data_IF_669106587045
#
_entry.id   IF_669106587045
#
_cell.length_a   1.000
_cell.length_b   1.000
_cell.length_c   1.000
_cell.angle_alpha   90.00
_cell.angle_beta   90.00
_cell.angle_gamma   90.00
#
_symmetry.space_group_name_H-M   'P 1'
#
loop_
_entity.id
_entity.type
_entity.pdbx_description
1 polymer ?
#
# COMPACT_ATOMS: atom_id res chain seq x y z
N UNK A 1 30.29 40.63 -2.21
CA UNK A 1 30.71 41.52 -3.69
C UNK A 1 30.57 39.92 -4.46
N UNK A 2 29.73 41.13 -5.59
CA UNK A 2 29.33 39.96 -6.78
C UNK A 2 29.74 41.34 -8.07
N UNK A 3 30.64 40.53 -9.08
CA UNK A 3 31.00 40.79 -9.83
C UNK A 3 30.94 39.70 -11.39
N UNK A 4 30.09 40.27 -11.83
CA UNK A 4 30.06 39.93 -13.39
C UNK A 4 29.30 40.73 -14.07
N UNK A 5 30.50 41.07 -15.46
CA UNK A 5 30.15 42.02 -15.84
C UNK A 5 29.41 41.22 -17.34
N UNK A 6 28.31 42.55 -17.62
CA UNK A 6 27.42 42.37 -18.90
C UNK A 6 27.97 42.99 -20.08
N UNK A 7 28.71 42.22 -21.22
CA UNK A 7 29.08 42.93 -22.29
C UNK A 7 27.80 43.37 -23.39
N UNK A 8 27.65 44.43 -23.47
CA UNK A 8 26.36 44.67 -23.97
C UNK A 8 27.02 44.61 -26.06
N UNK A 9 26.38 44.13 -26.85
CA UNK A 9 26.80 44.39 -28.43
C UNK A 9 25.80 45.26 -28.89
N UNK A 10 26.03 46.36 -29.34
CA UNK A 10 25.46 47.32 -30.01
C UNK A 10 25.34 47.02 -31.75
N UNK A 11 24.06 46.51 -32.06
CA UNK A 11 23.94 46.37 -33.81
C UNK A 11 23.20 47.32 -33.75
N UNK A 12 23.79 48.45 -34.76
CA UNK A 12 23.05 49.44 -35.15
C UNK A 12 22.49 49.05 -36.77
N UNK A 13 21.58 49.25 -36.86
CA UNK A 13 20.49 49.41 -38.31
C UNK A 13 19.73 50.28 -37.86
N UNK A 14 19.54 51.00 -39.72
CA UNK A 14 18.94 52.43 -40.02
C UNK A 14 17.70 52.41 -40.02
N UNK A 15 17.45 53.67 -39.66
CA UNK A 15 15.93 54.72 -39.89
C UNK A 15 15.16 54.20 -41.21
N UNK A 16 14.22 53.15 -41.27
CA UNK A 16 12.97 53.51 -42.53
C UNK A 16 11.75 54.10 -41.61
N UNK A 17 11.18 55.42 -42.71
CA UNK A 17 9.96 55.86 -41.98
C UNK A 17 8.78 55.50 -42.17
N UNK A 18 7.70 56.07 -41.18
CA UNK A 18 6.17 55.91 -41.30
C UNK A 18 5.48 55.19 -41.43
N UNK A 19 4.77 54.19 -41.08
CA UNK A 19 3.37 53.39 -41.01
C UNK A 19 2.62 53.54 -40.01
N UNK A 20 1.65 55.01 -39.64
CA UNK A 20 0.53 55.10 -38.46
C UNK A 20 -0.11 54.29 -38.78
N UNK A 21 0.41 52.60 -38.35
CA UNK A 21 -0.77 51.61 -37.42
C UNK A 21 -0.87 52.13 -36.04
N UNK A 22 -1.89 52.40 -35.53
CA UNK A 22 -2.73 52.22 -34.54
C UNK A 22 -2.87 50.78 -33.92
N UNK A 23 -1.99 50.07 -33.41
CA UNK A 23 -1.60 49.53 -32.27
C UNK A 23 -2.16 49.94 -31.19
N UNK A 24 -3.53 49.99 -31.08
CA UNK A 24 -4.20 49.77 -29.49
C UNK A 24 -3.42 48.86 -29.15
N UNK A 25 -2.65 49.17 -28.45
CA UNK A 25 -1.52 48.30 -26.97
C UNK A 25 -2.64 47.49 -26.38
N UNK A 26 -2.41 45.85 -26.67
CA UNK A 26 -2.67 44.93 -26.06
C UNK A 26 -1.22 44.70 -24.78
N UNK A 27 -1.64 45.66 -23.84
CA UNK A 27 -0.34 45.25 -22.49
C UNK A 27 -0.13 43.92 -22.49
N UNK A 28 0.63 43.02 -23.14
CA UNK A 28 1.35 41.43 -22.54
C UNK A 28 1.84 42.27 -21.59
N UNK A 29 0.95 42.13 -20.23
CA UNK A 29 0.91 41.89 -19.01
C UNK A 29 1.88 40.88 -19.01
N UNK A 30 3.74 40.70 -19.39
CA UNK A 30 4.41 39.77 -18.64
C UNK A 30 4.08 38.85 -17.19
N UNK A 31 3.27 38.08 -17.50
CA UNK A 31 2.63 37.36 -16.36
C UNK A 31 4.03 36.64 -15.57
N UNK A 32 4.38 36.79 -14.33
CA UNK A 32 5.45 36.38 -13.82
C UNK A 32 5.01 34.62 -13.97
N UNK A 33 6.13 34.12 -14.66
CA UNK A 33 5.70 32.88 -14.68
C UNK A 33 6.00 32.34 -12.76
N UNK A 34 4.80 31.49 -12.33
CA UNK A 34 4.98 31.54 -11.15
C UNK A 34 5.98 30.54 -10.70
N UNK A 35 7.10 30.98 -10.51
CA UNK A 35 7.81 29.56 -9.80
C UNK A 35 7.20 29.35 -8.87
N UNK A 36 7.28 28.05 -8.80
CA UNK A 36 6.07 26.77 -7.81
C UNK A 36 7.12 27.22 -6.56
N UNK A 37 6.74 28.30 -5.75
CA UNK A 37 7.48 28.42 -4.58
C UNK A 37 6.84 27.39 -3.70
N UNK A 38 7.25 26.44 -3.08
CA UNK A 38 7.89 26.46 -1.56
C UNK A 38 6.65 26.19 -0.91
N UNK A 39 5.86 25.52 -0.86
CA UNK A 39 4.55 25.01 0.07
C UNK A 39 4.12 23.85 -0.46
N UNK A 40 4.14 23.18 -1.82
CA UNK A 40 3.51 21.79 -1.99
C UNK A 40 4.23 20.79 -0.92
N UNK A 41 3.72 20.36 0.25
CA UNK A 41 4.47 19.18 0.90
C UNK A 41 4.51 17.96 0.02
N UNK A 42 5.70 17.98 -0.74
CA UNK A 42 5.88 16.77 -1.98
C UNK A 42 5.65 15.86 -1.81
N UNK A 43 4.92 15.42 -1.74
CA UNK A 43 4.27 13.72 -1.46
C UNK A 43 5.17 12.70 -1.69
N UNK A 44 6.16 13.26 -3.04
CA UNK A 44 7.33 12.27 -4.04
C UNK A 44 8.58 12.57 -3.03
N UNK A 45 8.77 13.66 -2.83
CA UNK A 45 9.95 13.98 -1.57
C UNK A 45 9.60 13.44 -0.01
N UNK A 46 8.73 13.17 0.02
CA UNK A 46 8.20 12.54 1.83
C UNK A 46 8.94 11.08 1.32
N UNK A 47 7.92 10.30 0.18
CA UNK A 47 7.94 9.50 -0.04
C UNK A 47 9.65 8.43 -0.28
N UNK A 48 9.58 9.09 -1.61
CA UNK A 48 11.72 9.00 -1.02
C UNK A 48 12.62 8.77 -0.41
N UNK A 49 12.15 9.93 0.69
CA UNK A 49 13.10 10.15 1.74
C UNK A 49 12.54 8.95 2.60
N UNK A 50 11.37 8.77 2.83
CA UNK A 50 11.38 7.30 3.66
C UNK A 50 11.19 6.04 3.23
N UNK A 51 11.37 5.72 2.47
CA UNK A 51 11.82 4.29 1.43
C UNK A 51 13.62 4.37 1.25
N UNK A 52 14.39 5.92 1.80
CA UNK A 52 15.58 5.79 1.44
C UNK A 52 16.24 5.78 3.29
N UNK A 53 15.38 5.98 3.97
CA UNK A 53 15.50 5.63 5.52
C UNK A 53 15.54 4.51 5.89
N UNK A 54 14.21 3.35 5.35
CA UNK A 54 14.29 2.11 5.33
C UNK A 54 15.17 1.15 4.36
N UNK A 55 16.08 1.80 3.56
CA UNK A 55 17.10 1.40 3.46
C UNK A 55 17.06 0.74 1.81
N UNK A 56 15.85 1.18 0.87
CA UNK A 56 15.52 1.74 -0.55
C UNK A 56 16.60 2.26 -1.18
N UNK A 57 17.12 2.02 -2.63
CA UNK A 57 17.74 2.75 -3.28
C UNK A 57 17.06 3.64 -4.14
N UNK A 58 17.88 4.70 -4.14
CA UNK A 58 17.36 6.14 -4.80
C UNK A 58 16.54 5.73 -6.14
N UNK A 59 16.94 4.68 -7.31
CA UNK A 59 16.27 4.12 -8.29
C UNK A 59 14.83 3.62 -8.37
N UNK A 60 14.72 2.15 -7.45
CA UNK A 60 13.39 2.01 -6.91
C UNK A 60 12.31 2.66 -6.47
N UNK A 61 13.13 3.32 -5.16
CA UNK A 61 12.16 4.45 -4.33
C UNK A 61 11.89 6.28 -5.58
N UNK A 62 12.15 6.07 -6.27
CA UNK A 62 12.03 7.48 -7.33
C UNK A 62 10.72 7.03 -8.09
N UNK A 63 11.29 5.07 -8.56
CA UNK A 63 10.47 4.81 -9.87
C UNK A 63 9.24 4.32 -8.83
N UNK A 64 9.00 4.09 -7.78
CA UNK A 64 8.10 3.51 -7.42
C UNK A 64 7.27 4.80 -6.59
N UNK A 65 7.45 5.79 -6.14
CA UNK A 65 7.51 7.08 -5.57
C UNK A 65 6.20 7.73 -7.00
N UNK A 66 7.32 7.87 -7.88
CA UNK A 66 6.42 8.16 -9.10
C UNK A 66 5.32 7.68 -9.65
N UNK A 67 5.22 6.07 -9.94
CA UNK A 67 4.11 5.20 -10.28
C UNK A 67 3.31 5.10 -9.29
N UNK A 68 2.99 5.97 -8.41
CA UNK A 68 1.83 5.55 -6.82
C UNK A 68 1.12 7.00 -7.01
N UNK A 69 -0.15 6.36 -7.32
CA UNK A 69 -1.15 7.46 -7.06
C UNK A 69 -1.43 8.34 -5.86
N UNK A 70 -1.09 7.60 -4.73
CA UNK A 70 -0.84 7.70 -2.95
C UNK A 70 0.44 7.50 -2.83
N UNK A 71 1.98 9.14 -3.01
CA UNK A 71 3.31 8.45 -2.60
C UNK A 71 3.51 8.62 -1.22
N UNK A 72 2.31 9.00 -0.25
CA UNK A 72 2.73 8.76 1.18
C UNK A 72 2.17 7.64 1.86
N UNK A 73 1.09 6.98 1.06
CA UNK A 73 0.46 5.69 1.42
C UNK A 73 1.37 4.68 0.98
N UNK A 74 1.83 4.79 -0.27
CA UNK A 74 3.11 3.52 0.03
C UNK A 74 3.88 3.62 0.66
N UNK A 75 5.15 5.02 1.00
CA UNK A 75 6.25 4.94 1.74
C UNK A 75 5.57 4.31 3.23
N UNK A 76 4.40 5.18 3.88
CA UNK A 76 3.76 4.60 5.30
C UNK A 76 3.86 2.74 5.27
N UNK A 77 3.46 2.53 3.94
CA UNK A 77 2.63 0.89 3.93
C UNK A 77 4.28 0.32 4.40
N UNK A 78 5.01 0.31 3.25
CA UNK A 78 6.53 -0.01 3.22
C UNK A 78 7.47 -0.13 4.86
N UNK A 79 7.39 1.43 5.60
CA UNK A 79 7.71 2.04 6.56
C UNK A 79 7.08 0.99 7.35
N UNK A 80 6.27 0.76 7.42
CA UNK A 80 5.03 -0.20 8.67
C UNK A 80 5.28 -1.33 8.81
N UNK A 81 5.44 -2.13 7.51
CA UNK A 81 5.71 -3.06 7.35
C UNK A 81 7.49 -3.78 7.69
N UNK A 82 8.44 -3.26 7.03
CA UNK A 82 9.71 -3.07 7.26
C UNK A 82 10.15 -2.98 9.16
N UNK A 83 9.38 -1.84 9.57
CA UNK A 83 9.49 -1.52 11.37
C UNK A 83 8.76 -2.40 12.37
N UNK A 84 7.62 -3.14 12.10
CA UNK A 84 6.87 -3.79 12.77
C UNK A 84 7.10 -5.63 12.58
N UNK A 85 8.17 -5.99 11.09
CA UNK A 85 7.74 -7.33 10.52
C UNK A 85 8.96 -7.87 10.52
N UNK A 86 9.19 -8.65 10.34
CA UNK A 86 10.96 -9.08 9.51
C UNK A 86 11.08 -8.80 8.03
N UNK A 87 9.89 -8.44 7.23
CA UNK A 87 10.11 -8.32 5.79
C UNK A 87 10.91 -7.52 5.42
N UNK A 88 12.21 -7.20 4.24
CA UNK A 88 12.25 -6.32 3.64
C UNK A 88 11.68 -5.26 3.25
N UNK A 89 12.76 -4.33 3.37
CA UNK A 89 12.29 -2.58 2.63
C UNK A 89 11.28 -3.34 0.91
N UNK A 90 12.54 -4.01 0.64
CA UNK A 90 12.40 -4.86 -1.19
C UNK A 90 10.80 -5.26 -1.31
N UNK A 91 11.01 -5.97 -0.49
CA UNK A 91 9.63 -7.05 -0.34
C UNK A 91 8.55 -6.31 -0.17
N UNK A 92 8.18 -5.75 0.67
CA UNK A 92 7.26 -4.93 1.52
C UNK A 92 7.00 -3.77 0.37
N UNK A 93 8.23 -3.58 -0.43
CA UNK A 93 7.84 -2.25 -1.56
C UNK A 93 7.07 -2.88 -2.59
N UNK A 94 7.61 -4.29 -3.57
CA UNK A 94 6.76 -4.80 -4.23
C UNK A 94 5.06 -5.35 -3.77
N UNK A 95 5.08 -5.76 -2.53
CA UNK A 95 3.51 -5.61 -2.74
C UNK A 95 2.95 -4.38 -2.36
N UNK A 96 3.29 -3.44 -1.62
CA UNK A 96 2.73 -2.56 -1.69
C UNK A 96 2.38 -1.83 -2.66
N UNK A 97 3.29 -1.37 -3.50
CA UNK A 97 3.01 -1.16 -4.93
C UNK A 97 2.25 -1.37 -5.54
N UNK A 98 1.71 -2.76 -5.49
CA UNK A 98 0.40 -3.79 -5.98
C UNK A 98 -0.92 -3.38 -5.48
N UNK A 99 -0.83 -3.06 -4.18
CA UNK A 99 -1.72 -2.73 -3.05
C UNK A 99 -2.85 -2.17 -3.71
N UNK A 100 -3.75 -1.96 -4.14
CA UNK A 100 -5.17 -0.68 -4.15
C UNK A 100 -5.23 0.08 -2.95
N UNK A 101 -5.06 -0.68 -1.93
CA UNK A 101 -4.78 0.14 -0.65
C UNK A 101 -4.22 -0.28 0.53
N UNK A 102 -3.20 0.37 0.28
CA UNK A 102 -1.39 -0.09 1.03
C UNK A 102 -1.49 0.09 2.37
N UNK A 103 -1.96 0.85 2.80
CA UNK A 103 -2.68 0.64 4.51
C UNK A 103 -3.40 0.06 4.75
N UNK A 104 -4.28 -0.86 4.54
CA UNK A 104 -5.02 -2.30 4.32
C UNK A 104 -4.13 -3.08 4.42
N UNK A 105 -3.04 -3.22 3.50
CA UNK A 105 -2.32 -4.64 3.19
C UNK A 105 -1.20 -4.36 4.72
N UNK A 106 -0.81 -3.04 4.93
CA UNK A 106 0.12 -3.04 5.92
C UNK A 106 -0.44 -3.64 7.11
N UNK A 107 -1.67 -3.05 7.27
CA UNK A 107 -2.11 -3.74 8.48
C UNK A 107 -2.94 -5.09 8.83
N UNK A 108 -2.71 -5.54 7.52
CA UNK A 108 -3.19 -7.02 6.96
C UNK A 108 -1.91 -7.93 7.65
N UNK A 109 -0.96 -7.34 6.90
CA UNK A 109 1.01 -7.94 7.10
C UNK A 109 0.91 -7.80 8.34
N UNK A 110 1.41 -6.51 9.04
CA UNK A 110 1.81 -6.46 10.52
C UNK A 110 0.55 -7.69 11.42
N UNK A 111 -0.64 -7.28 11.78
CA UNK A 111 -1.65 -7.94 12.70
C UNK A 111 -1.43 -9.42 12.08
N UNK A 112 -1.18 -10.22 11.13
CA UNK A 112 -0.75 -11.49 11.07
C UNK A 112 0.75 -11.76 11.33
N UNK A 113 1.98 -11.02 11.18
CA UNK A 113 3.20 -11.52 11.61
C UNK A 113 3.17 -11.28 13.21
N UNK A 114 2.45 -10.56 13.74
CA UNK A 114 2.58 -9.88 15.02
C UNK A 114 1.72 -11.65 15.82
N UNK A 115 1.06 -11.86 15.50
CA UNK A 115 0.10 -12.91 15.74
C UNK A 115 0.72 -13.82 15.90
N UNK A 116 1.66 -14.58 14.95
CA UNK A 116 2.30 -15.49 14.43
C UNK A 116 3.84 -15.56 14.64
N UNK A 117 4.38 -14.31 15.34
CA UNK A 117 5.68 -13.87 15.86
C UNK A 117 6.85 -14.13 14.59
N UNK A 118 6.51 -13.56 13.17
CA UNK A 118 6.87 -13.36 12.12
C UNK A 118 7.03 -14.60 11.47
N UNK A 119 6.51 -16.25 11.42
CA UNK A 119 6.40 -16.95 10.92
C UNK A 119 5.68 -16.32 9.02
N UNK A 120 6.23 -17.58 8.41
CA UNK A 120 6.44 -17.54 6.86
C UNK A 120 5.70 -15.88 6.37
N UNK A 121 6.37 -14.62 6.43
CA UNK A 121 5.83 -13.43 6.21
C UNK A 121 5.87 -12.73 4.98
N UNK A 122 6.16 -14.37 3.81
CA UNK A 122 6.28 -14.19 2.42
C UNK A 122 5.00 -14.49 2.19
N UNK A 123 4.57 -15.44 3.02
CA UNK A 123 3.15 -16.35 2.41
C UNK A 123 1.71 -15.06 2.81
N UNK A 124 2.12 -14.81 4.40
CA UNK A 124 1.44 -13.33 4.32
C UNK A 124 1.15 -12.33 4.01
N UNK A 125 2.52 -11.34 3.20
CA UNK A 125 2.51 -10.97 2.07
C UNK A 125 1.81 -11.00 0.52
N UNK A 126 1.96 -12.05 0.58
CA UNK A 126 0.99 -12.95 -0.40
C UNK A 126 -0.75 -13.03 -0.28
N UNK A 127 -0.81 -13.66 0.92
CA UNK A 127 -2.30 -13.73 0.99
C UNK A 127 -2.71 -12.23 1.43
N UNK A 128 -2.33 -11.76 1.92
CA UNK A 128 -2.89 -10.55 2.47
C UNK A 128 -2.94 -9.63 0.80
N UNK A 129 -2.02 -9.68 -0.06
CA UNK A 129 -2.22 -8.90 -0.98
C UNK A 129 -3.06 -9.33 -2.24
N UNK A 130 -3.56 -10.93 -1.73
CA UNK A 130 -4.69 -11.47 -2.31
C UNK A 130 -5.97 -10.89 -2.07
N UNK A 131 -6.03 -10.90 -1.07
CA UNK A 131 -7.39 -10.65 -0.51
C UNK A 131 -8.05 -9.10 -0.56
N UNK A 132 -9.22 -9.62 -0.82
CA UNK A 132 -9.91 -7.74 -1.28
C UNK A 132 -10.71 -7.32 -0.42
N UNK A 133 -10.54 -8.16 1.46
CA UNK A 133 -10.75 -6.90 2.39
C UNK A 133 -9.53 -7.57 3.25
N UNK A 134 -8.25 -6.96 2.87
CA UNK A 134 -7.39 -7.57 4.07
C UNK A 134 -7.15 -7.34 5.57
N UNK A 135 -8.31 -6.14 5.79
CA UNK A 135 -8.36 -5.99 7.18
C UNK A 135 -9.37 -7.24 8.11
N UNK A 136 -10.35 -7.24 7.69
CA UNK A 136 -11.15 -8.36 7.60
C UNK A 136 -10.31 -9.84 7.30
N UNK A 137 -9.50 -10.15 6.33
CA UNK A 137 -8.60 -11.51 6.27
C UNK A 137 -8.15 -11.65 7.37
N UNK A 138 -7.21 -10.26 7.63
CA UNK A 138 -6.55 -10.52 8.96
C UNK A 138 -6.88 -11.06 10.16
N UNK A 139 -8.66 -10.21 10.50
CA UNK A 139 -9.18 -10.75 11.75
C UNK A 139 -9.55 -12.26 11.40
N UNK A 140 -9.38 -12.77 10.18
CA UNK A 140 -10.19 -13.93 10.34
C UNK A 140 -8.82 -14.79 11.33
N UNK A 141 -7.56 -14.39 10.23
CA UNK A 141 -6.73 -15.48 10.85
C UNK A 141 -5.93 -15.53 11.99
N UNK A 142 -5.85 -13.76 12.39
CA UNK A 142 -5.61 -13.78 14.02
C UNK A 142 -6.55 -13.82 15.19
N UNK A 143 -7.71 -14.54 14.55
CA UNK A 143 -8.99 -14.52 15.83
C UNK A 143 -8.89 -16.29 15.59
N UNK A 144 -8.92 -16.43 14.43
CA UNK A 144 -8.49 -18.35 14.42
C UNK A 144 -7.58 -19.15 15.27
N UNK A 145 -6.22 -18.12 15.17
CA UNK A 145 -5.04 -18.45 16.00
C UNK A 145 -5.40 -18.34 17.34
N UNK A 146 -6.13 -17.44 17.94
CA UNK A 146 -6.75 -17.40 19.26
C UNK A 146 -7.05 -18.07 19.79
N UNK A 147 -8.01 -18.97 19.36
CA UNK A 147 -9.19 -20.07 19.57
C UNK A 147 -8.69 -21.46 19.39
N UNK A 148 -7.49 -21.43 18.60
CA UNK A 148 -7.31 -22.98 18.13
C UNK A 148 -5.61 -23.11 18.30
N UNK A 149 -5.34 -23.74 19.37
CA UNK A 149 -3.63 -24.14 20.18
C UNK A 149 -2.85 -24.81 18.86
N UNK A 150 -3.61 -25.62 18.06
CA UNK A 150 -3.01 -26.38 17.10
C UNK A 150 -2.86 -26.18 15.66
N UNK A 151 -3.55 -24.42 15.48
CA UNK A 151 -4.10 -24.02 14.28
C UNK A 151 -2.44 -23.32 13.71
N UNK A 152 -1.84 -24.43 12.38
CA UNK A 152 -0.78 -23.64 11.42
C UNK A 152 -0.97 -22.63 10.69
N UNK A 153 -0.14 -21.51 10.68
CA UNK A 153 0.06 -20.08 10.12
C UNK A 153 -0.78 -20.44 8.89
N UNK A 154 -0.04 -21.65 8.31
CA UNK A 154 -0.52 -22.18 6.71
C UNK A 154 -2.21 -22.34 6.61
N UNK A 155 -2.52 -22.97 7.57
CA UNK A 155 -3.93 -23.65 7.47
C UNK A 155 -4.52 -22.75 8.00
N UNK A 156 -4.24 -21.74 8.42
CA UNK A 156 -5.28 -19.89 9.02
C UNK A 156 -4.99 -19.13 7.54
N UNK A 157 -4.21 -19.32 7.01
CA UNK A 157 -4.45 -18.27 5.72
C UNK A 157 -5.16 -18.79 4.87
N UNK A 158 -4.56 -20.70 4.38
CA UNK A 158 -5.63 -21.10 3.56
C UNK A 158 -7.58 -20.76 3.81
N UNK A 159 -7.61 -21.16 5.13
CA UNK A 159 -9.11 -21.44 6.03
C UNK A 159 -9.89 -20.37 5.47
N UNK A 160 -8.79 -18.73 5.74
CA UNK A 160 -9.86 -17.82 5.59
C UNK A 160 -9.84 -16.84 4.41
N UNK A 161 -8.41 -17.13 3.29
CA UNK A 161 -8.90 -16.47 2.07
C UNK A 161 -10.13 -17.14 1.23
N UNK A 162 -10.26 -18.48 1.56
CA UNK A 162 -11.42 -19.18 0.94
C UNK A 162 -12.48 -19.08 1.59
N UNK A 163 -12.90 -18.79 2.61
CA UNK A 163 -13.96 -18.16 3.31
C UNK A 163 -14.29 -16.46 2.68
N UNK A 164 -13.43 -15.69 2.17
CA UNK A 164 -13.34 -14.50 1.83
C UNK A 164 -13.72 -14.31 0.64
N UNK A 165 -13.25 -15.40 -0.12
CA UNK A 165 -13.84 -15.56 -2.07
C UNK A 165 -15.37 -15.84 -1.86
N UNK A 166 -15.72 -16.48 -0.82
CA UNK A 166 -17.08 -16.83 -0.54
C UNK A 166 -18.13 -15.96 -0.42
N UNK A 167 -17.43 -15.22 0.25
CA UNK A 167 -18.37 -14.31 0.83
C UNK A 167 -19.12 -13.38 -0.24
N UNK A 168 -18.43 -13.24 -1.33
CA UNK A 168 -18.88 -12.06 -2.29
C UNK A 168 -20.21 -12.63 -3.48
N UNK A 169 -20.69 -13.63 -2.49
CA UNK A 169 -21.54 -14.01 -2.67
C UNK A 169 -23.21 -14.11 -2.34
N UNK A 170 -24.13 -12.98 -2.07
CA UNK A 170 -25.12 -13.24 -1.61
C UNK A 170 -25.87 -14.84 -1.63
N UNK A 171 -25.55 -15.13 -0.41
CA UNK A 171 -26.65 -16.26 0.39
C UNK A 171 -25.65 -17.28 0.32
N UNK A 172 -24.94 -18.29 1.08
CA UNK A 172 -24.25 -19.22 1.64
C UNK A 172 -24.02 -19.17 3.23
N UNK A 173 -25.07 -19.41 4.17
CA UNK A 173 -24.89 -19.85 5.84
C UNK A 173 -23.81 -21.27 5.29
N UNK A 174 -22.96 -21.30 5.45
CA UNK A 174 -22.05 -22.33 5.44
C UNK A 174 -22.54 -23.26 6.70
N UNK A 175 -23.29 -24.16 6.51
CA UNK A 175 -23.70 -25.21 8.10
C UNK A 175 -22.60 -26.18 7.75
N UNK A 176 -21.49 -25.81 7.90
CA UNK A 176 -20.41 -27.31 8.34
C UNK A 176 -20.27 -27.55 9.78
N UNK A 177 -20.72 -28.18 10.21
CA UNK A 177 -20.40 -28.48 11.66
C UNK A 177 -18.86 -28.51 12.23
N UNK A 178 -18.81 -28.17 13.09
CA UNK A 178 -17.21 -28.50 13.73
C UNK A 178 -16.98 -29.78 14.01
N UNK A 179 -16.34 -30.74 13.66
CA UNK A 179 -15.61 -31.72 13.89
C UNK A 179 -15.66 -31.74 15.73
N UNK A 180 -16.84 -32.35 16.00
CA UNK A 180 -16.60 -33.49 17.75
C UNK A 180 -16.04 -34.34 17.64
N UNK A 181 -15.10 -34.27 19.17
CA UNK A 181 -14.39 -35.60 19.22
C UNK A 181 -15.13 -36.56 19.36
N UNK A 182 -15.20 -38.02 19.53
CA UNK A 182 -16.04 -38.95 19.90
C UNK A 182 -16.09 -39.33 21.53
N UNK A 183 -17.56 -39.45 21.75
CA UNK A 183 -17.39 -40.70 22.65
C UNK A 183 -18.52 -41.97 22.09
N UNK A 184 -18.19 -42.78 22.18
CA UNK A 184 -18.65 -44.06 21.89
C UNK A 184 -19.29 -44.63 22.92
N UNK A 185 -20.82 -43.86 23.70
CA UNK A 185 -21.56 -45.21 24.44
C UNK A 185 -22.93 -45.93 23.64
N UNK A 186 -22.20 -46.99 23.87
CA UNK A 186 -23.43 -48.20 23.52
C UNK A 186 -24.61 -48.45 24.04
N UNK A 187 -25.68 -48.17 23.63
CA UNK A 187 -26.49 -48.37 24.48
C UNK A 187 -27.34 -50.00 24.22
N UNK A 188 -27.54 -50.21 25.75
CA UNK A 188 -27.90 -51.70 26.35
C UNK A 188 -29.49 -51.90 25.91
N UNK A 189 -29.92 -52.41 25.37
CA UNK A 189 -31.14 -52.63 25.10
C UNK A 189 -31.58 -53.29 25.82
N UNK A 190 -32.99 -53.08 26.69
CA UNK A 190 -34.16 -53.75 27.33
C UNK A 190 -35.27 -54.46 26.44
N UNK A 191 -35.57 -55.29 26.60
CA UNK A 191 -36.80 -56.30 25.67
C UNK A 191 -38.00 -56.02 27.20
N UNK A 192 -39.60 -55.87 26.36
CA UNK A 192 -40.59 -56.12 27.21
C UNK A 192 -40.91 -57.38 27.43
N UNK A 193 -41.10 -57.51 28.28
CA UNK A 193 -41.63 -59.18 28.52
C UNK A 193 -43.30 -59.59 28.39
N UNK A 194 -43.77 -60.46 27.68
CA UNK A 194 -45.15 -61.24 27.90
C UNK A 194 -45.21 -62.17 29.18
#
# INVERSE_FOLDING_TARGET
MSNFGNKQINYSFGAFTASFITIGGLLTSSLPTLAVTDSYRNDYRLCVAQLGRVGVTAKPASQSCAGSLYPQDLSSCVVKIHKLTQITPVDALSSCQQARRPQDLATCVVSISESYQGLENSATLTSCGRSLLPVNFAECVVGLHREIDDLTHTQALDTCINASEGSSGFGAVSTKPLVKPNEETKPKSSTPNK
#
